data_IF_024551662310
#
_entry.id   IF_024551662310
#
_cell.length_a   1.000
_cell.length_b   1.000
_cell.length_c   1.000
_cell.angle_alpha   90.00
_cell.angle_beta   90.00
_cell.angle_gamma   90.00
#
_symmetry.space_group_name_H-M   'P 1'
#
loop_
_entity.id
_entity.type
_entity.pdbx_description
1 polymer ?
#
# COMPACT_ATOMS: atom_id res chain seq x y z
N UNK A 1 20.30 51.97 43.58
CA UNK A 1 19.85 50.83 43.77
C UNK A 1 19.14 49.53 43.42
N UNK A 2 19.94 48.56 42.85
CA UNK A 2 19.65 47.06 43.25
C UNK A 2 18.36 46.99 43.49
N UNK A 3 17.74 46.01 42.56
CA UNK A 3 17.68 44.75 42.62
C UNK A 3 17.74 43.86 40.88
N UNK A 4 18.16 43.22 39.83
CA UNK A 4 17.82 42.51 38.89
C UNK A 4 17.22 41.10 40.09
N UNK A 5 16.17 40.55 40.06
CA UNK A 5 15.43 39.67 39.78
C UNK A 5 15.78 38.44 38.83
N UNK A 6 17.07 37.59 39.14
CA UNK A 6 17.76 36.09 38.65
C UNK A 6 16.13 34.95 38.38
N UNK A 7 15.57 34.79 37.57
CA UNK A 7 14.35 33.76 37.51
C UNK A 7 15.66 32.45 37.10
N UNK A 8 16.08 31.42 37.92
CA UNK A 8 16.50 30.53 37.25
C UNK A 8 15.40 29.12 36.50
N UNK A 9 15.94 29.06 35.08
CA UNK A 9 14.67 28.23 34.73
C UNK A 9 15.72 26.77 34.49
N UNK A 10 15.25 25.89 35.30
CA UNK A 10 15.52 24.54 34.62
C UNK A 10 15.73 24.02 33.62
N UNK A 11 17.24 23.45 33.26
CA UNK A 11 17.36 22.41 32.38
C UNK A 11 16.56 21.34 31.68
N UNK A 12 15.36 21.44 31.32
CA UNK A 12 14.99 20.08 31.12
C UNK A 12 15.84 19.24 30.38
N UNK A 13 16.32 17.86 30.87
CA UNK A 13 16.78 17.58 30.19
C UNK A 13 16.48 16.53 29.15
N UNK A 14 16.42 16.94 27.57
CA UNK A 14 16.11 16.45 26.67
C UNK A 14 16.68 14.77 26.44
N UNK A 15 15.78 14.23 27.43
CA UNK A 15 16.21 12.51 26.99
C UNK A 15 15.80 12.57 25.42
N UNK A 16 16.68 12.43 24.61
CA UNK A 16 16.86 11.91 23.17
C UNK A 16 16.55 10.13 23.31
N UNK A 17 15.10 9.70 23.48
CA UNK A 17 15.37 8.87 22.88
C UNK A 17 15.46 8.52 22.54
N UNK A 18 17.18 8.19 21.27
CA UNK A 18 17.36 7.50 19.95
C UNK A 18 16.79 6.18 20.19
N UNK A 19 15.75 6.08 19.06
CA UNK A 19 15.18 4.93 18.66
C UNK A 19 16.16 4.23 18.01
N UNK A 20 16.86 3.29 18.46
CA UNK A 20 17.46 2.34 17.85
C UNK A 20 16.46 2.08 16.98
N UNK A 21 17.46 2.43 15.36
CA UNK A 21 17.58 1.68 13.86
C UNK A 21 17.50 0.68 13.98
N UNK A 22 17.02 -0.22 15.33
CA UNK A 22 16.92 -1.99 14.88
C UNK A 22 16.02 -2.69 15.67
N UNK A 23 14.85 -2.52 14.55
CA UNK A 23 13.46 -3.35 14.78
C UNK A 23 12.77 -3.48 13.54
N UNK A 24 13.57 -2.98 12.39
CA UNK A 24 13.38 -3.65 10.62
C UNK A 24 12.93 -4.83 10.64
N UNK A 25 11.36 -5.09 11.71
CA UNK A 25 11.08 -6.47 11.72
C UNK A 25 10.87 -7.18 10.58
N UNK A 26 11.32 -8.14 10.00
CA UNK A 26 11.51 -9.37 9.16
C UNK A 26 9.63 -9.21 8.68
N UNK A 27 9.70 -9.12 7.27
CA UNK A 27 8.46 -9.06 7.24
C UNK A 27 8.35 -10.62 6.52
N UNK A 28 7.31 -11.15 7.61
CA UNK A 28 6.59 -12.30 7.48
C UNK A 28 5.06 -12.16 6.74
N UNK A 29 4.82 -13.15 6.32
CA UNK A 29 3.58 -13.16 5.21
C UNK A 29 2.75 -13.27 6.55
N UNK A 30 1.72 -11.95 6.51
CA UNK A 30 0.58 -12.73 7.30
C UNK A 30 -0.07 -13.62 7.26
N UNK A 31 -1.11 -14.30 8.23
CA UNK A 31 -2.21 -14.92 8.49
C UNK A 31 -3.24 -14.64 7.31
N UNK A 32 -3.90 -16.08 6.60
CA UNK A 32 -4.52 -16.05 5.62
C UNK A 32 -5.88 -15.52 5.91
N UNK A 33 -6.38 -14.55 4.88
CA UNK A 33 -7.53 -13.61 5.42
C UNK A 33 -7.43 -11.73 6.37
N UNK A 34 -5.63 -11.90 6.37
CA UNK A 34 -5.40 -10.57 6.65
C UNK A 34 -5.61 -9.27 6.01
N UNK A 35 -6.20 -8.58 6.01
CA UNK A 35 -6.13 -7.21 4.64
C UNK A 35 -4.98 -6.93 4.68
N UNK A 36 -4.01 -6.79 3.82
CA UNK A 36 -2.59 -5.93 3.76
C UNK A 36 -2.25 -4.91 3.27
N UNK A 37 -3.85 -4.17 2.44
CA UNK A 37 -3.83 -2.80 2.33
C UNK A 37 -4.93 -2.81 1.41
N UNK A 38 -5.65 -1.50 1.79
CA UNK A 38 -6.94 -1.48 1.47
C UNK A 38 -6.97 0.12 1.59
N UNK A 39 -7.61 0.57 0.32
CA UNK A 39 -7.95 1.95 0.12
C UNK A 39 -9.56 2.19 -0.89
N UNK A 40 -9.80 3.47 -0.48
CA UNK A 40 -11.28 3.67 -1.05
C UNK A 40 -11.77 5.01 -1.68
N UNK A 41 -11.97 5.48 -2.76
CA UNK A 41 -12.25 7.01 -2.67
C UNK A 41 -13.68 7.49 -3.58
N UNK A 42 -14.58 8.24 -3.09
CA UNK A 42 -16.36 8.16 -3.31
C UNK A 42 -15.99 8.52 -4.54
N UNK A 43 -16.98 7.74 -4.93
CA UNK A 43 -17.51 8.30 -6.78
C UNK A 43 -18.71 9.45 -6.64
N UNK A 44 -18.43 10.30 -7.02
CA UNK A 44 -18.83 11.93 -6.41
C UNK A 44 -19.81 12.30 -7.66
N UNK A 45 -19.85 10.97 -9.11
CA UNK A 45 -20.75 11.20 -10.07
C UNK A 45 -22.24 10.52 -9.22
N UNK A 46 -22.07 9.92 -8.01
CA UNK A 46 -23.57 9.28 -7.54
C UNK A 46 -23.87 9.64 -6.43
N UNK A 47 -24.61 10.69 -6.54
CA UNK A 47 -24.83 11.73 -5.26
C UNK A 47 -26.40 10.97 -4.15
N UNK A 48 -26.36 9.63 -4.81
CA UNK A 48 -27.94 8.91 -4.15
C UNK A 48 -27.51 8.42 -3.75
N UNK A 49 -26.57 7.25 -3.93
CA UNK A 49 -25.94 6.27 -3.21
C UNK A 49 -24.87 5.92 -2.63
N UNK A 50 -24.30 7.20 -2.45
CA UNK A 50 -23.01 7.37 -1.82
C UNK A 50 -21.77 6.29 -1.92
N UNK A 51 -21.93 5.83 -2.85
CA UNK A 51 -20.55 4.62 -3.39
C UNK A 51 -18.96 4.98 -3.36
N UNK A 52 -18.80 3.68 -3.03
CA UNK A 52 -17.21 3.96 -3.06
C UNK A 52 -16.56 3.38 -4.23
N UNK A 53 -15.16 3.81 -5.00
CA UNK A 53 -14.65 2.67 -5.78
C UNK A 53 -13.60 2.53 -4.16
N UNK A 54 -13.41 1.08 -3.88
CA UNK A 54 -12.78 0.40 -3.36
C UNK A 54 -11.80 -0.75 -3.78
N UNK A 55 -10.50 -0.55 -3.00
CA UNK A 55 -9.89 -1.80 -3.77
C UNK A 55 -9.04 -2.28 -2.59
N UNK A 56 -8.86 -3.54 -2.34
CA UNK A 56 -8.10 -4.80 -1.28
C UNK A 56 -7.49 -5.22 -1.57
N UNK A 57 -6.30 -5.79 -0.73
CA UNK A 57 -5.46 -6.58 -1.06
C UNK A 57 -5.33 -7.61 0.17
N UNK A 58 -5.53 -8.83 0.07
CA UNK A 58 -5.92 -9.81 1.54
C UNK A 58 -4.62 -10.98 1.33
N UNK A 59 -4.06 -11.07 2.32
CA UNK A 59 -2.82 -12.30 2.48
C UNK A 59 -4.27 -13.61 1.87
N UNK A 60 -3.32 -14.78 1.73
CA UNK A 60 -3.66 -16.12 1.38
C UNK A 60 -2.81 -17.01 2.35
N UNK A 61 -3.22 -18.46 1.51
CA UNK A 61 -2.05 -19.50 2.39
C UNK A 61 -0.65 -19.41 1.49
N UNK A 62 -0.83 -18.77 0.32
CA UNK A 62 -0.16 -18.83 -0.50
C UNK A 62 0.58 -17.32 -0.35
N UNK A 63 0.41 -16.43 0.25
CA UNK A 63 1.30 -14.90 0.38
C UNK A 63 2.67 -15.12 0.40
N UNK A 64 3.56 -16.08 1.38
CA UNK A 64 4.93 -16.29 1.61
C UNK A 64 5.07 -16.75 -0.02
N UNK A 65 4.65 -17.42 -0.82
CA UNK A 65 4.90 -17.23 -2.17
C UNK A 65 4.44 -15.42 -3.12
N UNK A 66 4.38 -14.82 -2.26
CA UNK A 66 4.06 -13.52 -3.09
C UNK A 66 2.37 -13.49 -3.47
N UNK A 67 1.72 -14.57 -3.55
CA UNK A 67 0.07 -14.23 -3.93
C UNK A 67 -1.05 -13.94 -2.93
N UNK A 68 -1.47 -12.74 -3.13
CA UNK A 68 -3.06 -12.50 -2.50
C UNK A 68 -3.49 -12.38 -3.27
N UNK A 69 -4.60 -12.30 -2.79
CA UNK A 69 -6.14 -12.01 -3.40
C UNK A 69 -6.19 -10.50 -3.28
N UNK A 70 -6.72 -10.16 -4.62
CA UNK A 70 -7.43 -8.74 -5.16
C UNK A 70 -8.75 -8.39 -5.36
N UNK A 71 -9.04 -7.83 -4.37
CA UNK A 71 -10.79 -6.96 -4.67
C UNK A 71 -10.93 -5.77 -4.81
N UNK A 72 -11.82 -5.40 -6.14
CA UNK A 72 -12.29 -4.52 -6.58
C UNK A 72 -13.61 -3.74 -6.59
N UNK A 73 -14.04 -3.29 -6.04
CA UNK A 73 -15.52 -2.47 -6.50
C UNK A 73 -15.84 -1.34 -6.58
N UNK A 74 -16.67 -1.01 -7.98
CA UNK A 74 -16.86 0.11 -8.03
C UNK A 74 -18.56 0.59 -8.22
N UNK A 75 -18.78 0.69 -6.91
CA UNK A 75 -20.52 1.16 -6.38
C UNK A 75 -20.43 -0.69 -6.34
N UNK A 76 -21.39 -1.27 -6.94
CA UNK A 76 -22.48 -2.13 -6.97
C UNK A 76 -21.47 -3.59 -8.05
N UNK A 77 -20.68 -3.07 -8.57
CA UNK A 77 -19.47 -3.75 -10.19
C UNK A 77 -18.74 -3.99 -8.70
N UNK A 78 -18.53 -5.37 -8.73
CA UNK A 78 -17.50 -6.15 -7.81
C UNK A 78 -16.51 -7.10 -8.90
N UNK A 79 -15.24 -7.38 -8.81
CA UNK A 79 -14.11 -7.81 -9.44
C UNK A 79 -13.24 -8.12 -8.26
N UNK A 80 -12.90 -9.67 -8.90
CA UNK A 80 -11.88 -10.39 -7.85
C UNK A 80 -10.82 -11.11 -8.61
N UNK A 81 -9.55 -11.18 -8.46
CA UNK A 81 -8.75 -11.32 -8.80
C UNK A 81 -7.32 -12.09 -8.12
N UNK A 82 -6.59 -13.23 -8.41
CA UNK A 82 -5.38 -13.39 -7.67
C UNK A 82 -4.39 -12.62 -8.36
N UNK A 83 -3.52 -11.81 -7.63
CA UNK A 83 -2.20 -10.88 -7.73
C UNK A 83 -1.57 -11.76 -7.29
N UNK A 84 0.06 -12.04 -8.42
CA UNK A 84 1.36 -13.06 -7.89
C UNK A 84 1.91 -11.78 -7.78
N UNK A 85 2.76 -11.47 -6.65
CA UNK A 85 4.06 -10.60 -6.63
C UNK A 85 5.22 -11.12 -7.31
N UNK A 86 6.31 -10.57 -8.26
CA UNK A 86 7.61 -11.35 -8.70
C UNK A 86 7.91 -11.90 -7.42
N UNK A 87 9.23 -12.93 -7.54
CA UNK A 87 9.83 -13.90 -6.98
C UNK A 87 11.17 -12.93 -6.82
N UNK A 88 10.89 -12.15 -5.59
CA UNK A 88 12.25 -11.36 -5.11
C UNK A 88 13.28 -11.89 -4.86
N UNK A 89 14.48 -11.79 -4.48
CA UNK A 89 15.52 -12.06 -3.36
C UNK A 89 15.37 -11.37 -1.93
N UNK A 90 14.60 -10.29 -1.82
CA UNK A 90 14.28 -9.48 -0.82
C UNK A 90 12.61 -9.50 -0.30
N UNK A 91 12.80 -9.71 0.98
CA UNK A 91 11.25 -9.70 1.18
C UNK A 91 10.32 -8.05 0.45
N UNK A 92 9.15 -8.79 0.60
CA UNK A 92 8.22 -6.96 -0.17
C UNK A 92 7.47 -7.30 1.36
N UNK A 93 6.57 -6.17 1.53
CA UNK A 93 5.69 -5.65 1.94
C UNK A 93 4.31 -5.09 1.08
N UNK A 94 3.26 -5.84 0.06
CA UNK A 94 2.24 -4.83 -0.44
C UNK A 94 1.65 -3.75 0.19
N UNK A 95 1.48 -2.14 -0.95
CA UNK A 95 1.06 -1.59 -0.43
C UNK A 95 -0.06 -0.88 -1.87
N UNK A 96 -0.86 -0.17 -1.51
CA UNK A 96 -1.15 0.71 -2.39
C UNK A 96 -1.30 2.39 -2.17
N UNK A 97 -1.30 3.08 -3.33
CA UNK A 97 -1.17 4.34 -3.08
C UNK A 97 -2.47 5.04 -4.81
N UNK A 98 -2.90 6.12 -4.42
CA UNK A 98 -3.78 6.75 -5.04
C UNK A 98 -2.84 6.95 -6.29
N UNK A 99 -3.61 6.84 -7.44
CA UNK A 99 -3.25 7.30 -8.73
C UNK A 99 -3.51 8.06 -9.30
N UNK A 100 -3.03 9.23 -9.98
CA UNK A 100 -3.53 10.23 -10.61
C UNK A 100 -4.47 10.28 -11.85
N UNK A 101 -4.90 9.17 -12.11
CA UNK A 101 -6.45 8.82 -12.91
C UNK A 101 -7.27 8.49 -11.93
N UNK A 102 -8.98 9.38 -12.50
CA UNK A 102 -10.38 9.08 -11.43
C UNK A 102 -10.25 7.97 -11.21
N UNK A 103 -10.72 6.63 -9.98
CA UNK A 103 -10.95 6.01 -10.21
C UNK A 103 -9.75 4.27 -10.04
N UNK A 104 -9.01 5.14 -9.79
CA UNK A 104 -7.45 4.11 -10.08
C UNK A 104 -6.29 4.16 -9.23
N UNK A 105 -6.00 3.12 -8.59
CA UNK A 105 -4.83 2.83 -7.33
C UNK A 105 -3.61 2.27 -8.31
N UNK A 106 -2.34 2.82 -7.95
CA UNK A 106 -1.57 1.76 -8.19
C UNK A 106 -1.00 0.99 -6.76
N UNK A 107 -0.65 -0.79 -7.62
CA UNK A 107 -0.68 -1.64 -6.27
C UNK A 107 0.80 -1.65 -6.95
N UNK A 108 1.38 -2.15 -5.89
CA UNK A 108 2.95 -1.86 -5.32
C UNK A 108 3.47 -2.46 -4.45
N UNK A 109 4.55 -2.27 -3.89
CA UNK A 109 5.51 -2.55 -3.00
C UNK A 109 6.57 -2.17 -2.33
N UNK A 110 6.78 -2.68 -1.02
CA UNK A 110 8.08 -1.63 -0.53
C UNK A 110 8.90 -2.76 -0.14
N UNK A 111 10.45 -2.99 -0.46
CA UNK A 111 11.62 -3.82 0.05
C UNK A 111 11.47 -3.23 1.52
N UNK A 112 11.93 -4.60 2.44
CA UNK A 112 12.05 -4.67 3.55
C UNK A 112 13.58 -3.54 4.30
N UNK A 113 13.12 -2.84 4.76
CA UNK A 113 13.90 -1.78 5.28
C UNK A 113 14.30 -0.66 4.51
N UNK A 114 13.46 -0.55 3.19
CA UNK A 114 13.41 0.22 2.47
C UNK A 114 12.11 1.44 2.17
N UNK A 115 11.70 2.53 2.25
CA UNK A 115 11.16 3.68 1.81
C UNK A 115 10.42 3.94 0.64
N UNK A 116 11.27 3.19 -0.54
CA UNK A 116 10.77 3.05 -1.77
C UNK A 116 9.70 2.56 -2.29
N UNK A 117 8.42 3.70 -2.70
CA UNK A 117 7.24 2.41 -3.30
C UNK A 117 7.60 2.27 -4.80
N UNK A 118 7.75 0.83 -4.95
CA UNK A 118 7.61 -0.20 -6.44
C UNK A 118 5.99 -0.05 -7.13
N UNK A 119 6.31 0.43 -8.09
CA UNK A 119 5.01 0.18 -8.67
C UNK A 119 4.97 -0.84 -9.44
N UNK A 120 4.06 -1.81 -9.50
CA UNK A 120 3.73 -3.29 -9.93
C UNK A 120 2.38 -3.06 -11.07
N UNK A 121 1.40 -2.85 -10.28
CA UNK A 121 0.31 -3.08 -11.80
C UNK A 121 -0.79 -1.75 -11.24
N UNK A 122 -1.93 -1.18 -11.89
CA UNK A 122 -2.60 -0.15 -11.51
C UNK A 122 -4.22 -0.99 -11.75
N UNK A 123 -4.81 -0.79 -11.25
CA UNK A 123 -6.07 -1.37 -10.77
C UNK A 123 -6.91 0.06 -11.19
N UNK A 124 -7.89 -0.26 -12.01
CA UNK A 124 -8.96 1.37 -12.43
C UNK A 124 -10.15 0.79 -12.52
N UNK A 125 -11.21 2.03 -12.23
CA UNK A 125 -12.40 1.25 -13.17
C UNK A 125 -12.76 2.81 -13.65
N UNK A 126 -13.75 1.84 -14.94
CA UNK A 126 -14.23 3.20 -15.98
C UNK A 126 -15.83 2.90 -16.27
N UNK A 127 -16.68 4.40 -15.90
CA UNK A 127 -17.50 3.98 -16.94
C UNK A 127 -17.45 3.56 -18.12
N UNK A 128 -18.42 2.36 -19.04
CA UNK A 128 -18.20 2.38 -20.11
C UNK A 128 -19.70 2.83 -20.82
N UNK A 129 -21.03 2.96 -19.97
CA UNK A 129 -22.42 3.44 -20.32
C UNK A 129 -22.57 3.74 -19.37
N UNK A 130 -24.09 4.20 -18.61
CA UNK A 130 -25.06 5.11 -18.11
C UNK A 130 -25.26 3.94 -17.04
N UNK A 131 -25.07 2.30 -17.36
CA UNK A 131 -25.73 1.46 -16.65
C UNK A 131 -24.53 0.16 -16.25
N UNK A 132 -23.12 0.37 -16.77
CA UNK A 132 -22.27 -0.43 -17.19
C UNK A 132 -20.62 0.50 -16.66
N UNK A 133 -19.88 -0.50 -15.81
CA UNK A 133 -18.62 -0.01 -15.42
C UNK A 133 -17.74 -1.17 -15.74
N UNK A 134 -16.38 -1.00 -15.87
CA UNK A 134 -15.67 -2.36 -16.11
C UNK A 134 -14.56 -1.70 -15.03
N UNK A 135 -13.74 -2.89 -14.30
CA UNK A 135 -12.99 -2.66 -13.81
C UNK A 135 -11.60 -3.37 -14.33
N UNK A 136 -10.66 -2.97 -14.32
CA UNK A 136 -9.19 -3.82 -14.81
C UNK A 136 -8.34 -3.43 -14.07
N UNK A 137 -7.10 -4.55 -14.26
CA UNK A 137 -6.00 -5.00 -14.23
C UNK A 137 -4.79 -4.37 -15.09
N UNK A 138 -3.88 -3.95 -15.21
CA UNK A 138 -2.66 -3.62 -15.87
C UNK A 138 -1.56 -3.48 -15.22
N UNK A 139 -0.65 -4.53 -15.62
CA UNK A 139 0.88 -4.54 -14.84
C UNK A 139 1.41 -3.22 -15.80
N UNK A 140 2.50 -2.63 -14.86
CA UNK A 140 3.00 -1.26 -15.00
C UNK A 140 4.76 -1.59 -15.17
N UNK A 141 5.13 -2.59 -14.90
CA UNK A 141 6.84 -2.78 -14.40
C UNK A 141 6.80 -4.03 -14.29
N UNK A 142 7.86 -5.17 -15.00
CA UNK A 142 8.52 -6.28 -15.14
C UNK A 142 9.34 -6.00 -13.92
N UNK A 143 9.54 -6.52 -12.85
CA UNK A 143 10.79 -7.08 -11.72
C UNK A 143 11.46 -8.30 -11.94
N UNK A 144 12.83 -8.50 -11.83
CA UNK A 144 13.37 -9.49 -11.91
C UNK A 144 14.15 -9.82 -11.11
N UNK A 145 14.29 -11.77 -10.62
CA UNK A 145 15.29 -11.70 -9.86
C UNK A 145 16.76 -11.99 -10.74
N UNK A 146 17.69 -11.18 -10.04
CA UNK A 146 18.97 -11.16 -10.30
C UNK A 146 19.55 -12.40 -9.84
N UNK A 147 18.99 -13.92 -10.74
CA UNK A 147 19.88 -15.08 -10.12
C UNK A 147 20.89 -15.32 -11.03
N UNK A 148 21.60 -14.20 -11.67
CA UNK A 148 23.17 -14.17 -12.53
C UNK A 148 24.10 -14.04 -11.37
N UNK A 149 24.47 -14.58 -10.52
CA UNK A 149 25.79 -14.45 -9.87
C UNK A 149 26.72 -14.88 -10.90
N UNK A 150 27.54 -13.58 -11.94
CA UNK A 150 28.01 -13.09 -12.47
C UNK A 150 29.70 -14.32 -12.11
N UNK A 151 29.99 -15.62 -12.13
CA UNK A 151 30.93 -16.71 -12.39
C UNK A 151 32.20 -15.65 -12.56
#
# INVERSE_FOLDING_TARGET
MKKLAFILIPLLAACGSSESAEDMKHFYAPAAGTVVAADSIPITEDNLNDFYYSVRLTATDSSSEGRYDLDAAYGLNEAHSIMAFPKLTKTIRPAIRPDSLPYSYIIGFYYEGEQQFNDYARVSARKVDAQQSQIELRYLKAYYTDTVEKK
#
